data_IF_790512646044
#
_entry.id   IF_790512646044
#
_cell.length_a   1.000
_cell.length_b   1.000
_cell.length_c   1.000
_cell.angle_alpha   90.00
_cell.angle_beta   90.00
_cell.angle_gamma   90.00
#
_symmetry.space_group_name_H-M   'P 1'
#
loop_
_entity.id
_entity.type
_entity.pdbx_description
1 polymer ?
#
# COMPACT_ATOMS: atom_id res chain seq x y z
N UNK A 1 3.11 -37.25 66.30
CA UNK A 1 3.33 -38.24 65.48
C UNK A 1 2.27 -37.48 64.05
N UNK A 2 3.14 -36.14 63.89
CA UNK A 2 2.80 -35.30 62.80
C UNK A 2 2.65 -35.47 61.90
N UNK A 3 1.62 -35.67 60.79
CA UNK A 3 1.66 -35.69 59.56
C UNK A 3 1.49 -34.54 58.89
N UNK A 4 2.39 -34.11 58.23
CA UNK A 4 2.94 -32.80 57.31
C UNK A 4 2.72 -33.45 55.91
N UNK A 5 2.00 -32.67 55.28
CA UNK A 5 1.00 -33.04 54.14
C UNK A 5 1.87 -31.65 53.73
N UNK A 6 2.74 -32.09 52.29
CA UNK A 6 3.78 -31.30 51.45
C UNK A 6 2.76 -31.42 50.00
N UNK A 7 2.78 -29.90 49.82
CA UNK A 7 1.71 -29.09 48.65
C UNK A 7 2.33 -29.91 47.44
N UNK A 8 1.65 -30.61 46.84
CA UNK A 8 2.52 -30.73 45.30
C UNK A 8 2.64 -29.34 44.76
N UNK A 9 3.47 -28.76 44.37
CA UNK A 9 3.63 -27.52 43.65
C UNK A 9 2.94 -28.15 41.53
N UNK A 10 1.78 -27.65 41.38
CA UNK A 10 1.29 -27.93 40.44
C UNK A 10 1.69 -27.02 39.63
N UNK A 11 3.68 -27.12 38.74
CA UNK A 11 3.89 -26.08 38.13
C UNK A 11 2.67 -26.32 36.67
N UNK A 12 2.14 -24.71 36.51
CA UNK A 12 1.56 -24.61 35.45
C UNK A 12 2.67 -25.11 34.50
N UNK A 13 2.08 -25.56 33.53
CA UNK A 13 2.22 -25.69 31.93
C UNK A 13 3.34 -24.17 31.60
N UNK A 14 4.27 -23.75 31.02
CA UNK A 14 4.97 -22.72 30.84
C UNK A 14 4.57 -22.97 29.52
N UNK A 15 3.75 -21.33 29.60
CA UNK A 15 3.50 -21.26 27.68
C UNK A 15 4.88 -21.63 27.11
N UNK A 16 4.73 -22.13 25.73
CA UNK A 16 5.96 -22.31 25.08
C UNK A 16 5.80 -20.78 24.04
N UNK A 17 5.25 -20.04 24.22
CA UNK A 17 5.11 -18.23 24.00
C UNK A 17 5.73 -17.26 24.93
N UNK A 18 5.92 -17.95 25.81
CA UNK A 18 6.21 -16.73 27.28
C UNK A 18 7.83 -15.94 27.02
N UNK A 19 8.73 -16.51 26.80
CA UNK A 19 10.14 -16.11 26.45
C UNK A 19 10.34 -15.56 24.97
N UNK A 20 9.58 -15.53 23.61
CA UNK A 20 9.91 -15.62 22.23
C UNK A 20 9.66 -14.66 21.93
N UNK A 21 9.50 -13.52 22.46
CA UNK A 21 9.16 -12.02 21.70
C UNK A 21 10.28 -11.74 21.12
N UNK A 22 11.51 -12.19 20.80
CA UNK A 22 12.24 -11.25 20.67
C UNK A 22 13.26 -12.35 18.81
N UNK A 23 12.65 -13.33 18.59
CA UNK A 23 13.45 -14.36 17.50
C UNK A 23 13.41 -13.43 16.57
N UNK A 24 14.37 -13.31 15.85
CA UNK A 24 14.13 -12.15 14.23
C UNK A 24 14.03 -13.11 13.53
N UNK A 25 12.99 -12.33 12.42
CA UNK A 25 12.57 -13.18 11.57
C UNK A 25 13.60 -14.23 10.38
N UNK A 26 13.66 -15.52 9.78
CA UNK A 26 14.41 -16.39 9.84
C UNK A 26 13.93 -17.86 9.63
N UNK A 27 15.16 -18.64 9.66
CA UNK A 27 14.86 -19.96 9.97
C UNK A 27 14.05 -20.39 11.22
N UNK A 28 14.91 -20.26 11.99
CA UNK A 28 14.51 -20.11 13.79
C UNK A 28 12.84 -20.10 14.10
N UNK A 29 12.45 -18.92 13.58
CA UNK A 29 11.46 -18.34 13.64
C UNK A 29 10.30 -19.22 12.94
N UNK A 30 10.70 -19.27 11.80
CA UNK A 30 9.99 -20.05 10.29
C UNK A 30 9.58 -21.63 11.67
N UNK A 31 10.62 -22.37 12.10
CA UNK A 31 10.58 -23.46 12.88
C UNK A 31 9.64 -23.15 14.30
N UNK A 32 9.76 -22.18 14.44
CA UNK A 32 8.47 -22.07 15.97
C UNK A 32 6.96 -21.65 15.58
N UNK A 33 7.06 -21.18 14.00
CA UNK A 33 5.96 -20.89 13.51
C UNK A 33 5.29 -22.22 12.60
N UNK A 34 5.88 -23.08 12.59
CA UNK A 34 5.43 -24.37 11.49
C UNK A 34 4.34 -25.59 12.45
N UNK A 35 3.94 -24.92 13.84
CA UNK A 35 3.87 -25.63 14.54
C UNK A 35 2.38 -26.01 13.72
N UNK A 36 1.63 -26.98 14.33
CA UNK A 36 -0.15 -27.71 14.31
C UNK A 36 -1.26 -25.95 14.53
N UNK A 37 -1.83 -25.57 14.09
CA UNK A 37 -3.01 -24.55 13.97
C UNK A 37 -4.01 -24.72 15.06
N UNK A 38 -4.01 -26.24 15.58
CA UNK A 38 -4.74 -26.26 16.35
C UNK A 38 -4.59 -26.32 17.83
N UNK A 39 -3.38 -26.07 17.89
CA UNK A 39 -2.44 -25.43 18.95
C UNK A 39 -2.27 -24.06 19.45
N UNK A 40 -3.22 -23.04 18.56
CA UNK A 40 -3.52 -21.87 18.85
C UNK A 40 -4.38 -21.89 19.87
N UNK A 41 -5.45 -23.12 19.88
CA UNK A 41 -6.74 -23.20 20.61
C UNK A 41 -5.73 -22.78 22.16
N UNK A 42 -5.03 -23.17 22.74
CA UNK A 42 -4.40 -23.49 23.91
C UNK A 42 -3.50 -22.11 24.26
N UNK A 43 -3.61 -20.66 23.49
CA UNK A 43 -3.14 -20.00 23.65
C UNK A 43 -3.40 -18.88 24.16
N UNK A 44 -3.08 -17.86 25.23
CA UNK A 44 -4.42 -16.43 25.38
C UNK A 44 -3.99 -15.77 24.34
N UNK A 45 -5.21 -14.33 24.63
CA UNK A 45 -5.24 -13.83 23.46
C UNK A 45 -3.97 -12.61 23.14
N UNK A 46 -2.98 -12.75 24.23
CA UNK A 46 -1.73 -12.07 24.17
C UNK A 46 -0.58 -12.67 22.84
N UNK A 47 -0.86 -14.01 23.32
CA UNK A 47 0.35 -14.79 22.55
C UNK A 47 -0.23 -15.13 21.42
N UNK A 48 -1.94 -15.02 21.19
CA UNK A 48 -2.08 -15.41 19.61
C UNK A 48 -1.95 -13.75 18.91
N UNK A 49 -1.51 -12.81 19.79
CA UNK A 49 -1.23 -11.81 19.07
C UNK A 49 0.74 -11.39 18.93
N UNK A 50 0.76 -12.34 19.71
CA UNK A 50 2.45 -12.42 19.83
C UNK A 50 2.81 -13.20 18.54
N UNK A 51 2.03 -14.61 18.00
CA UNK A 51 2.22 -15.32 16.38
C UNK A 51 1.79 -14.29 15.56
N UNK A 52 0.86 -13.47 15.61
CA UNK A 52 0.50 -13.33 14.60
C UNK A 52 1.63 -12.06 14.46
N UNK A 53 1.94 -11.08 14.96
CA UNK A 53 3.23 -10.44 15.00
C UNK A 53 4.63 -11.05 14.50
N UNK A 54 4.73 -12.04 14.85
CA UNK A 54 6.10 -12.75 14.47
C UNK A 54 5.95 -13.48 13.05
N UNK A 55 4.12 -14.41 12.66
CA UNK A 55 4.38 -14.19 11.05
C UNK A 55 4.49 -13.29 10.52
N UNK A 56 4.21 -11.80 10.46
CA UNK A 56 4.10 -10.91 10.15
C UNK A 56 5.61 -10.13 9.27
N UNK A 57 6.70 -10.53 10.57
CA UNK A 57 7.67 -10.67 10.10
C UNK A 57 8.44 -11.29 9.85
N UNK A 58 7.94 -12.58 9.88
CA UNK A 58 8.33 -13.96 8.95
C UNK A 58 8.41 -13.50 7.60
N UNK A 59 6.92 -13.67 7.24
CA UNK A 59 6.62 -12.91 5.98
C UNK A 59 7.09 -11.82 5.04
N UNK A 60 8.05 -10.86 5.90
CA UNK A 60 8.43 -9.42 5.34
C UNK A 60 9.99 -10.28 5.05
N UNK A 61 10.31 -10.83 6.05
CA UNK A 61 11.65 -11.67 5.61
C UNK A 61 11.72 -12.33 4.30
N UNK A 62 10.23 -13.45 4.09
CA UNK A 62 10.59 -14.28 2.81
C UNK A 62 10.21 -13.31 2.00
N UNK A 63 9.63 -11.89 1.73
CA UNK A 63 9.23 -11.28 0.64
C UNK A 63 10.63 -10.32 0.63
N UNK A 64 11.08 -9.93 1.38
CA UNK A 64 13.09 -9.59 1.18
C UNK A 64 13.71 -10.27 0.66
N UNK A 65 13.71 -11.40 1.02
CA UNK A 65 14.67 -12.63 0.24
C UNK A 65 14.15 -12.96 -1.62
N UNK A 66 12.51 -12.96 -2.05
CA UNK A 66 11.71 -13.34 -3.00
C UNK A 66 12.36 -11.85 -4.14
N UNK A 67 12.67 -10.89 -3.37
CA UNK A 67 12.63 -9.44 -4.08
C UNK A 67 14.31 -9.26 -4.39
N UNK A 68 14.77 -9.86 -3.52
CA UNK A 68 16.39 -9.83 -3.65
C UNK A 68 16.88 -11.01 -4.87
N UNK A 69 16.09 -12.19 -4.98
CA UNK A 69 16.13 -13.34 -6.31
C UNK A 69 15.82 -12.17 -7.11
N UNK A 70 14.75 -11.43 -7.38
CA UNK A 70 14.35 -11.33 -8.40
C UNK A 70 15.35 -9.72 -8.77
N UNK A 71 15.94 -9.20 -8.25
CA UNK A 71 17.17 -8.62 -8.24
C UNK A 71 18.04 -8.56 -9.31
N UNK A 72 18.43 -9.77 -8.23
CA UNK A 72 20.06 -10.35 -8.99
C UNK A 72 19.62 -10.93 -10.42
N UNK A 73 18.65 -12.17 -10.59
CA UNK A 73 18.02 -12.33 -11.90
C UNK A 73 18.71 -11.52 -12.83
N UNK A 74 17.70 -10.22 -12.57
CA UNK A 74 17.69 -8.70 -13.40
C UNK A 74 19.06 -8.15 -13.90
N UNK A 75 19.67 -8.04 -12.65
CA UNK A 75 21.31 -7.87 -13.00
C UNK A 75 22.47 -8.88 -13.67
N UNK A 76 21.80 -9.81 -13.94
CA UNK A 76 22.51 -10.97 -14.82
C UNK A 76 21.89 -10.87 -16.06
N UNK A 77 20.85 -10.63 -16.60
CA UNK A 77 20.22 -10.50 -17.71
C UNK A 77 20.64 -9.02 -18.43
N UNK A 78 20.88 -7.98 -17.24
CA UNK A 78 20.94 -6.61 -17.67
C UNK A 78 22.70 -7.02 -18.36
N UNK A 79 23.81 -7.42 -16.88
CA UNK A 79 25.01 -7.83 -17.87
C UNK A 79 24.83 -8.23 -18.94
N UNK A 80 24.64 -9.52 -19.19
CA UNK A 80 24.60 -10.46 -20.48
C UNK A 80 23.91 -9.45 -21.44
N UNK A 81 23.07 -8.81 -21.20
CA UNK A 81 22.55 -7.84 -22.55
C UNK A 81 23.93 -6.99 -23.15
N UNK A 82 24.64 -6.15 -22.06
CA UNK A 82 25.47 -4.84 -22.32
C UNK A 82 26.79 -5.48 -22.82
N UNK A 83 26.85 -6.94 -23.16
CA UNK A 83 28.18 -7.76 -23.43
C UNK A 83 27.95 -8.25 -24.96
N UNK A 84 26.28 -7.99 -24.97
CA UNK A 84 25.76 -8.44 -26.37
C UNK A 84 25.60 -7.69 -27.85
N UNK A 85 25.71 -8.27 -28.76
CA UNK A 85 25.21 -6.97 -30.00
C UNK A 85 23.50 -6.82 -30.05
N UNK A 86 23.64 -5.31 -29.91
CA UNK A 86 21.52 -4.99 -29.91
C UNK A 86 20.64 -5.72 -30.87
N UNK A 87 20.17 -6.44 -30.82
CA UNK A 87 19.00 -7.50 -31.86
C UNK A 87 17.69 -6.54 -31.26
N UNK A 88 16.92 -6.15 -32.23
CA UNK A 88 15.86 -5.69 -31.35
C UNK A 88 14.66 -6.62 -31.56
N UNK A 89 14.91 -7.86 -32.43
CA UNK A 89 13.99 -9.00 -32.11
C UNK A 89 14.13 -9.73 -31.08
N UNK A 90 15.14 -9.55 -30.36
CA UNK A 90 14.92 -10.12 -28.61
C UNK A 90 14.97 -9.23 -27.76
N UNK A 91 13.64 -9.72 -26.75
CA UNK A 91 13.35 -8.50 -25.77
C UNK A 91 14.38 -8.19 -25.06
N UNK A 92 14.09 -7.53 -24.70
CA UNK A 92 14.66 -6.16 -23.53
C UNK A 92 15.19 -7.44 -22.02
N UNK A 93 16.38 -7.02 -21.52
CA UNK A 93 16.75 -7.71 -20.39
C UNK A 93 15.60 -7.55 -19.27
N UNK A 94 15.53 -6.70 -18.81
CA UNK A 94 13.94 -6.73 -18.26
C UNK A 94 12.90 -6.94 -18.88
N UNK A 95 12.27 -6.84 -19.88
CA UNK A 95 11.05 -7.86 -20.42
C UNK A 95 10.90 -9.11 -20.24
N UNK A 96 12.08 -9.59 -20.44
CA UNK A 96 12.72 -10.82 -20.46
C UNK A 96 12.19 -11.82 -18.75
N UNK A 97 12.90 -11.04 -18.02
CA UNK A 97 13.00 -11.26 -16.57
C UNK A 97 11.49 -11.36 -16.19
N UNK A 98 10.99 -10.21 -16.76
CA UNK A 98 8.91 -9.85 -16.17
C UNK A 98 8.27 -11.15 -16.84
N UNK A 99 9.05 -11.55 -17.85
CA UNK A 99 7.53 -12.51 -18.21
C UNK A 99 8.62 -14.18 -17.81
N UNK A 100 9.50 -14.15 -17.44
CA UNK A 100 10.33 -15.59 -16.27
C UNK A 100 9.55 -15.28 -14.93
N UNK A 101 9.71 -14.39 -14.71
CA UNK A 101 9.01 -13.91 -13.34
C UNK A 101 7.75 -14.46 -13.23
N UNK A 102 6.96 -13.93 -13.73
CA UNK A 102 5.25 -13.59 -14.27
C UNK A 102 4.73 -15.23 -14.84
N UNK A 103 5.99 -15.98 -15.35
CA UNK A 103 5.59 -17.51 -15.23
C UNK A 103 5.95 -18.08 -14.05
N UNK A 104 7.43 -18.00 -13.55
CA UNK A 104 7.25 -18.60 -12.20
C UNK A 104 6.63 -18.77 -11.32
N UNK A 105 6.00 -17.28 -10.47
CA UNK A 105 5.19 -17.19 -9.44
C UNK A 105 3.62 -17.35 -9.75
N UNK A 106 3.25 -17.56 -11.03
CA UNK A 106 2.12 -17.57 -11.53
C UNK A 106 1.01 -16.21 -11.28
N UNK A 107 2.06 -15.31 -11.53
CA UNK A 107 1.06 -13.71 -11.37
C UNK A 107 0.91 -13.26 -13.13
N UNK A 108 0.63 -11.78 -13.06
CA UNK A 108 0.22 -11.29 -14.24
C UNK A 108 1.81 -10.60 -15.04
N UNK A 109 2.06 -10.15 -16.12
CA UNK A 109 2.98 -9.40 -16.53
C UNK A 109 3.55 -7.95 -15.74
N UNK A 110 1.67 -7.57 -15.63
CA UNK A 110 2.21 -5.91 -14.59
C UNK A 110 2.26 -6.09 -12.93
N UNK A 111 1.85 -7.48 -12.56
CA UNK A 111 2.40 -7.77 -11.27
C UNK A 111 3.73 -8.29 -10.91
N UNK A 112 4.31 -8.84 -12.06
CA UNK A 112 5.71 -9.27 -12.15
C UNK A 112 6.11 -7.97 -12.65
N UNK A 113 6.29 -7.13 -13.28
CA UNK A 113 6.67 -5.71 -13.23
C UNK A 113 6.89 -5.01 -12.60
N UNK A 114 5.65 -4.60 -11.49
CA UNK A 114 5.90 -4.08 -10.10
C UNK A 114 6.58 -4.50 -9.15
N UNK A 115 6.32 -6.46 -9.15
CA UNK A 115 7.83 -6.73 -8.64
C UNK A 115 9.45 -6.60 -8.35
N UNK A 116 9.51 -6.72 -9.78
CA UNK A 116 10.60 -5.87 -10.69
C UNK A 116 10.90 -4.78 -10.16
N UNK A 117 10.30 -4.09 -10.57
CA UNK A 117 11.23 -2.22 -9.74
C UNK A 117 10.54 -2.21 -8.52
N UNK A 118 10.43 -2.75 -7.63
CA UNK A 118 10.43 -2.99 -6.55
C UNK A 118 11.69 -3.59 -5.62
N UNK A 119 11.87 -4.60 -6.39
CA UNK A 119 13.13 -5.51 -6.68
C UNK A 119 14.57 -4.76 -6.26
N UNK A 120 14.46 -3.52 -7.74
CA UNK A 120 15.48 -2.87 -7.57
C UNK A 120 15.72 -1.92 -6.98
N UNK A 121 14.66 -1.36 -6.58
CA UNK A 121 14.37 -0.21 -5.81
C UNK A 121 15.06 -0.65 -4.36
N UNK A 122 14.65 -1.55 -3.71
CA UNK A 122 14.83 -2.13 -2.12
C UNK A 122 16.05 -2.65 -2.48
N UNK A 123 16.76 -3.37 -3.20
CA UNK A 123 18.27 -3.56 -3.41
C UNK A 123 19.02 -2.38 -3.88
N UNK A 124 18.60 -1.75 -4.23
CA UNK A 124 19.59 -0.55 -4.99
C UNK A 124 19.33 0.94 -4.39
N UNK A 125 18.26 1.94 -4.30
CA UNK A 125 18.43 3.34 -3.65
C UNK A 125 18.02 3.69 -2.78
N UNK A 126 17.00 1.85 -2.29
CA UNK A 126 16.23 2.50 -0.96
C UNK A 126 16.81 0.87 -0.22
N UNK A 127 18.26 0.71 -0.30
CA UNK A 127 18.73 -0.72 0.32
C UNK A 127 18.50 -0.57 1.74
N UNK A 128 18.32 0.16 2.84
CA UNK A 128 17.77 0.41 4.36
C UNK A 128 16.64 0.47 4.24
N UNK A 129 15.67 0.11 3.37
CA UNK A 129 14.06 -0.22 3.20
C UNK A 129 14.47 -1.87 3.09
N UNK A 130 14.85 -1.95 2.07
CA UNK A 130 15.12 -3.81 1.97
C UNK A 130 15.90 -4.21 3.27
N UNK A 131 16.67 -3.85 3.66
CA UNK A 131 17.13 -4.11 5.30
C UNK A 131 16.26 -3.84 6.12
N UNK A 132 15.34 -3.44 6.37
CA UNK A 132 14.38 -2.73 7.47
C UNK A 132 12.99 -4.25 7.06
N UNK A 133 13.36 -3.97 5.65
CA UNK A 133 12.22 -5.01 5.09
C UNK A 133 12.49 -6.89 5.85
N UNK A 134 13.75 -6.96 5.55
CA UNK A 134 14.52 -8.33 5.74
C UNK A 134 14.33 -8.97 7.31
N UNK A 135 14.78 -7.60 8.07
CA UNK A 135 14.57 -7.76 9.38
C UNK A 135 13.12 -7.88 9.94
N UNK A 136 12.17 -7.37 9.63
CA UNK A 136 10.71 -7.40 9.71
C UNK A 136 10.13 -6.24 10.89
N UNK A 137 10.81 -5.19 10.67
CA UNK A 137 10.78 -4.02 10.96
C UNK A 137 9.50 -3.03 9.89
N UNK A 138 9.55 -3.66 8.89
CA UNK A 138 8.69 -3.14 7.88
C UNK A 138 8.22 -4.07 7.13
N UNK A 139 6.75 -4.42 6.59
CA UNK A 139 6.24 -5.01 5.64
C UNK A 139 6.35 -4.58 4.40
N UNK A 140 5.93 -5.39 3.43
CA UNK A 140 6.05 -4.89 2.13
C UNK A 140 5.02 -3.70 1.52
N UNK A 141 3.85 -3.63 2.74
CA UNK A 141 2.97 -2.82 2.53
C UNK A 141 3.65 -1.14 2.43
N UNK A 142 4.34 -1.14 4.06
CA UNK A 142 5.01 -0.07 4.27
C UNK A 142 6.82 0.30 3.41
N UNK A 143 6.93 -0.69 2.79
CA UNK A 143 8.32 -1.09 1.98
C UNK A 143 7.66 -0.29 0.92
N UNK A 144 6.43 -0.93 0.00
CA UNK A 144 5.94 0.15 -0.99
C UNK A 144 5.58 1.39 -1.33
N UNK A 145 4.88 1.86 0.22
CA UNK A 145 5.06 3.47 0.83
C UNK A 145 6.04 4.58 0.53
N UNK A 146 7.47 3.85 1.06
CA UNK A 146 8.69 4.43 0.83
C UNK A 146 9.16 4.68 -0.79
N UNK A 147 8.79 3.18 -1.34
CA UNK A 147 9.33 3.11 -3.07
C UNK A 147 8.16 4.16 -3.59
N UNK A 148 7.07 4.29 -3.86
CA UNK A 148 6.24 5.26 -4.39
C UNK A 148 6.51 6.45 -4.12
N UNK A 149 6.64 7.38 -2.58
CA UNK A 149 7.10 8.44 -2.60
C UNK A 149 8.32 9.06 -2.16
N UNK A 150 9.26 8.01 -2.95
CA UNK A 150 10.56 8.36 -3.58
C UNK A 150 10.70 7.83 -4.89
N UNK A 151 10.25 7.31 -5.41
CA UNK A 151 10.07 6.78 -7.24
C UNK A 151 11.22 7.90 -7.83
N UNK A 152 10.52 9.93 -7.99
CA UNK A 152 10.93 10.52 -8.94
C UNK A 152 12.37 11.47 -8.38
N UNK A 153 12.52 11.35 -6.86
CA UNK A 153 13.67 12.24 -6.13
C UNK A 153 14.68 11.78 -6.63
N UNK A 154 16.02 13.39 -6.64
CA UNK A 154 17.64 13.04 -6.85
C UNK A 154 17.81 11.80 -5.77
N UNK A 155 18.61 11.05 -6.34
CA UNK A 155 19.37 10.07 -4.97
C UNK A 155 19.82 10.03 -3.85
N UNK A 156 20.09 11.62 -3.81
CA UNK A 156 20.46 12.57 -2.56
C UNK A 156 19.37 12.44 -1.49
N UNK A 157 18.23 12.98 -2.25
CA UNK A 157 17.31 13.36 -1.73
C UNK A 157 16.19 11.73 -1.13
N UNK A 158 16.35 10.70 -1.86
CA UNK A 158 15.67 9.87 -1.43
C UNK A 158 16.33 9.05 -0.23
N UNK A 159 17.66 8.91 -0.40
CA UNK A 159 18.55 8.21 0.85
C UNK A 159 18.33 9.03 2.10
N UNK A 160 17.98 10.86 2.12
CA UNK A 160 17.42 11.56 3.48
C UNK A 160 16.24 11.15 3.52
N UNK A 161 15.13 10.83 2.76
CA UNK A 161 13.80 10.85 3.14
C UNK A 161 13.49 9.33 3.29
N UNK A 162 14.13 8.38 2.66
CA UNK A 162 14.31 6.93 3.86
C UNK A 162 15.13 6.94 5.13
N UNK A 163 15.63 7.45 5.66
CA UNK A 163 16.55 7.44 6.62
C UNK A 163 15.71 7.56 7.68
N UNK A 164 14.92 9.71 7.08
CA UNK A 164 13.98 9.62 7.88
C UNK A 164 12.54 9.28 8.42
N UNK A 165 11.89 8.66 6.95
CA UNK A 165 11.27 7.35 7.32
C UNK A 165 11.33 6.31 7.90
N UNK A 166 12.21 6.10 7.96
CA UNK A 166 12.68 4.52 9.08
C UNK A 166 13.12 4.29 10.40
N UNK A 167 13.13 5.73 11.13
CA UNK A 167 13.09 6.02 12.16
C UNK A 167 11.55 5.77 13.05
N UNK A 168 10.77 6.04 12.35
CA UNK A 168 9.23 5.82 12.98
C UNK A 168 8.46 4.28 12.26
N UNK A 169 9.11 4.20 10.96
CA UNK A 169 8.07 2.99 9.98
C UNK A 169 7.66 1.72 10.58
N UNK A 170 8.30 1.31 11.82
CA UNK A 170 7.63 -0.10 12.38
C UNK A 170 6.76 0.51 13.49
N UNK A 171 6.35 1.79 13.93
CA UNK A 171 5.25 1.74 15.16
C UNK A 171 4.12 2.39 14.21
N UNK A 172 4.60 3.10 12.86
CA UNK A 172 3.03 3.77 12.28
C UNK A 172 2.46 2.83 11.16
N UNK A 173 1.22 2.90 11.50
CA UNK A 173 0.80 2.52 9.90
C UNK A 173 0.92 3.40 8.20
N UNK A 174 0.67 2.52 7.44
CA UNK A 174 0.70 2.91 6.38
C UNK A 174 0.63 4.64 5.82
N UNK A 175 -0.63 4.85 6.59
CA UNK A 175 -0.98 6.04 6.10
C UNK A 175 -0.58 7.02 6.81
N UNK A 176 -0.06 6.85 8.09
CA UNK A 176 0.83 7.60 9.36
C UNK A 176 2.34 7.54 8.36
N UNK A 177 2.78 6.42 7.78
CA UNK A 177 3.91 6.80 7.38
C UNK A 177 4.15 7.81 6.01
N UNK A 178 2.76 7.64 5.10
CA UNK A 178 2.67 8.28 3.81
C UNK A 178 2.26 9.58 4.44
N UNK A 179 1.88 10.16 5.31
CA UNK A 179 2.21 11.87 5.87
C UNK A 179 3.25 12.29 6.43
N UNK A 180 3.64 11.13 6.94
CA UNK A 180 5.14 11.73 7.37
C UNK A 180 6.58 11.92 5.92
N UNK A 181 6.39 10.76 5.03
CA UNK A 181 7.07 11.11 4.09
C UNK A 181 6.74 11.98 3.01
N UNK A 182 5.57 12.23 2.70
CA UNK A 182 4.60 13.45 2.00
C UNK A 182 5.83 14.90 2.48
N UNK A 183 5.20 14.70 4.01
CA UNK A 183 6.39 16.56 4.48
C UNK A 183 7.21 16.36 4.48
N UNK A 184 8.21 15.79 4.55
CA UNK A 184 9.87 15.45 4.50
C UNK A 184 9.80 15.61 2.98
N UNK A 185 9.49 14.98 2.31
CA UNK A 185 9.12 15.20 0.25
C UNK A 185 9.09 16.85 0.50
N UNK A 186 7.67 17.53 0.87
CA UNK A 186 7.47 18.80 0.41
C UNK A 186 9.01 19.94 1.08
N UNK A 187 9.56 19.03 2.45
CA UNK A 187 10.19 20.32 3.08
C UNK A 187 11.86 20.40 2.07
N UNK A 188 12.33 19.04 1.38
CA UNK A 188 13.56 18.29 1.16
C UNK A 188 13.23 18.77 -0.39
N UNK A 189 12.49 18.61 -0.90
CA UNK A 189 12.54 18.86 -1.97
C UNK A 189 10.77 19.53 -3.10
N UNK A 190 10.88 20.36 -2.65
CA UNK A 190 9.78 21.28 -2.52
C UNK A 190 9.33 21.30 -4.73
N UNK A 191 10.50 21.75 -5.36
CA UNK A 191 10.50 21.93 -6.73
C UNK A 191 10.45 20.58 -7.12
N UNK A 192 10.49 19.46 -7.00
CA UNK A 192 10.25 17.86 -7.42
C UNK A 192 8.60 17.98 -7.02
N UNK A 193 7.86 17.90 -5.88
CA UNK A 193 7.07 18.15 -5.94
C UNK A 193 6.01 19.15 -6.83
N UNK A 194 6.54 20.34 -6.66
CA UNK A 194 5.48 21.18 -7.76
C UNK A 194 5.09 20.72 -9.34
N UNK A 195 6.87 20.11 -9.97
CA UNK A 195 7.05 19.71 -10.78
C UNK A 195 5.85 18.21 -11.20
N UNK A 196 6.01 17.37 -10.34
CA UNK A 196 4.98 15.97 -9.91
C UNK A 196 3.81 16.79 -10.05
N UNK A 197 3.19 17.87 -9.75
CA UNK A 197 1.93 18.27 -9.23
C UNK A 197 1.52 18.56 -11.29
N UNK A 198 2.27 19.85 -11.38
CA UNK A 198 1.81 20.03 -13.06
C UNK A 198 2.01 18.84 -14.22
N UNK A 199 2.58 17.87 -14.02
CA UNK A 199 3.04 16.73 -14.94
C UNK A 199 1.43 16.16 -14.64
N UNK A 200 1.15 15.82 -13.33
CA UNK A 200 -0.32 15.24 -12.82
C UNK A 200 -1.25 15.79 -13.73
N UNK A 201 -1.46 17.38 -13.54
CA UNK A 201 -2.18 18.28 -13.78
C UNK A 201 -2.08 18.41 -15.40
N UNK A 202 -0.89 18.00 -16.08
CA UNK A 202 -1.51 17.55 -17.90
C UNK A 202 -1.62 16.38 -18.20
N UNK A 203 -1.59 15.15 -17.23
CA UNK A 203 -2.21 13.88 -17.51
C UNK A 203 -3.68 13.83 -17.00
N UNK A 204 -4.72 15.22 -16.58
CA UNK A 204 -5.88 15.39 -16.01
C UNK A 204 -6.64 14.40 -17.23
N UNK A 205 -7.49 14.05 -16.95
CA UNK A 205 -8.18 12.84 -17.29
C UNK A 205 -9.87 12.56 -16.84
N UNK A 206 -10.67 12.52 -17.87
CA UNK A 206 -11.85 11.61 -17.54
C UNK A 206 -11.99 9.90 -17.92
N UNK A 207 -12.03 8.96 -16.74
CA UNK A 207 -12.13 7.67 -16.91
C UNK A 207 -13.70 7.51 -16.23
N UNK A 208 -13.99 6.25 -17.40
CA UNK A 208 -15.43 5.55 -17.07
C UNK A 208 -14.40 4.06 -17.34
N UNK A 209 -14.95 3.32 -16.27
CA UNK A 209 -14.94 1.89 -16.67
C UNK A 209 -16.73 1.11 -15.57
N UNK A 210 -16.67 -0.04 -15.93
CA UNK A 210 -18.01 -1.33 -15.28
C UNK A 210 -17.64 -1.61 -14.58
N UNK A 211 -18.49 -1.77 -13.42
CA UNK A 211 -18.35 -2.06 -12.18
C UNK A 211 -19.24 -3.60 -12.12
N UNK A 212 -18.56 -4.62 -11.40
CA UNK A 212 -19.02 -6.00 -11.50
C UNK A 212 -20.62 -6.03 -11.20
N UNK A 213 -21.13 -4.92 -10.40
CA UNK A 213 -22.78 -5.13 -10.15
C UNK A 213 -23.79 -4.28 -11.47
N UNK A 214 -22.84 -4.49 -12.36
CA UNK A 214 -23.95 -3.64 -13.31
C UNK A 214 -23.75 -2.15 -13.68
N UNK A 215 -23.04 -1.63 -12.99
CA UNK A 215 -23.10 -0.37 -12.95
C UNK A 215 -21.32 0.30 -13.85
N UNK A 216 -21.72 1.42 -13.83
CA UNK A 216 -20.11 2.20 -14.24
C UNK A 216 -20.15 3.13 -13.18
N UNK A 217 -18.48 3.10 -12.85
CA UNK A 217 -17.86 4.79 -11.99
C UNK A 217 -17.46 5.49 -13.06
N UNK A 218 -17.61 6.40 -12.99
CA UNK A 218 -17.00 7.90 -13.72
C UNK A 218 -16.05 8.98 -13.11
N UNK A 219 -14.83 9.21 -12.82
CA UNK A 219 -13.58 9.54 -12.51
C UNK A 219 -13.38 10.72 -12.84
N UNK A 220 -13.08 11.97 -13.26
CA UNK A 220 -12.27 13.32 -13.17
C UNK A 220 -10.76 13.21 -12.50
N UNK A 221 -10.20 12.61 -12.84
CA UNK A 221 -9.00 12.13 -12.28
C UNK A 221 -7.20 13.48 -12.49
N UNK A 222 -6.99 13.72 -11.55
CA UNK A 222 -5.69 14.53 -11.49
C UNK A 222 -6.00 16.02 -11.67
N UNK A 223 -7.13 16.39 -11.90
CA UNK A 223 -7.35 17.93 -11.69
C UNK A 223 -6.55 18.97 -10.75
N UNK A 224 -6.21 20.25 -10.72
CA UNK A 224 -5.83 21.02 -9.89
C UNK A 224 -6.60 21.29 -8.94
N UNK A 225 -5.79 20.86 -7.61
CA UNK A 225 -6.22 20.77 -6.19
C UNK A 225 -7.65 22.03 -6.20
N UNK A 226 -7.10 22.88 -6.82
CA UNK A 226 -8.07 23.90 -6.41
C UNK A 226 -9.38 24.04 -7.19
N UNK A 227 -9.66 23.22 -8.44
CA UNK A 227 -10.90 23.09 -9.16
C UNK A 227 -11.32 21.83 -8.45
N UNK A 228 -10.80 20.89 -8.40
CA UNK A 228 -11.66 19.79 -7.90
C UNK A 228 -11.55 20.09 -6.57
N UNK A 229 -11.21 20.47 -5.31
CA UNK A 229 -12.32 21.06 -4.59
C UNK A 229 -13.27 22.57 -4.57
N UNK A 230 -13.25 22.80 -5.46
CA UNK A 230 -14.09 24.42 -5.98
C UNK A 230 -15.38 23.13 -6.44
N UNK A 231 -15.11 22.26 -7.46
CA UNK A 231 -16.23 21.03 -7.79
C UNK A 231 -17.15 20.87 -6.70
N UNK A 232 -16.09 20.33 -5.81
CA UNK A 232 -16.48 19.07 -5.04
C UNK A 232 -17.39 20.04 -3.50
N UNK A 233 -17.30 21.36 -3.52
CA UNK A 233 -17.73 21.99 -2.48
C UNK A 233 -18.93 22.69 -3.02
N UNK A 234 -19.06 23.15 -3.83
CA UNK A 234 -20.52 23.84 -5.07
C UNK A 234 -20.79 22.48 -5.18
N UNK A 235 -20.97 21.28 -5.28
CA UNK A 235 -22.48 20.27 -5.17
C UNK A 235 -22.18 20.13 -4.11
N UNK A 236 -21.70 20.15 -2.98
CA UNK A 236 -22.04 19.53 -1.50
C UNK A 236 -22.61 20.52 -1.20
N UNK A 237 -22.63 21.96 -1.19
CA UNK A 237 -23.36 23.07 -0.53
C UNK A 237 -24.37 22.70 -1.51
N UNK A 238 -25.21 23.11 -2.73
CA UNK A 238 -26.30 22.81 -3.19
C UNK A 238 -26.73 21.32 -2.80
N UNK A 239 -26.30 20.61 -3.07
CA UNK A 239 -26.79 19.40 -1.80
C UNK A 239 -27.41 19.34 -0.57
N UNK A 240 -26.75 20.41 0.01
CA UNK A 240 -27.03 20.47 1.65
C UNK A 240 -28.44 21.69 1.38
N UNK A 241 -28.49 22.01 0.78
CA UNK A 241 -29.57 23.26 0.40
C UNK A 241 -30.91 22.01 -0.03
N UNK A 242 -30.99 21.10 -1.04
CA UNK A 242 -31.69 20.32 -1.20
C UNK A 242 -31.97 19.55 -0.23
N UNK A 243 -31.16 19.19 0.77
CA UNK A 243 -30.99 18.39 1.87
C UNK A 243 -31.90 18.83 3.33
N UNK A 244 -31.58 20.07 3.21
CA UNK A 244 -32.88 21.17 4.20
C UNK A 244 -34.18 21.54 3.85
N UNK A 245 -34.44 21.82 2.57
CA UNK A 245 -35.45 21.38 1.63
C UNK A 245 -36.39 20.11 1.92
N UNK A 246 -35.93 19.07 2.35
CA UNK A 246 -36.69 17.99 2.78
C UNK A 246 -36.21 16.95 2.58
N UNK A 247 -35.61 16.80 1.32
CA UNK A 247 -35.06 15.68 0.58
C UNK A 247 -34.81 14.56 1.80
N UNK A 248 -35.03 13.22 2.13
CA UNK A 248 -34.71 12.18 2.98
C UNK A 248 -33.34 11.22 2.54
N UNK A 249 -32.96 11.66 1.49
CA UNK A 249 -31.38 10.66 1.05
C UNK A 249 -30.65 11.16 1.25
N UNK A 250 -29.70 10.28 1.45
CA UNK A 250 -28.71 10.70 2.28
C UNK A 250 -27.60 11.33 1.05
N UNK A 251 -26.88 12.27 2.00
CA UNK A 251 -26.53 13.03 1.60
C UNK A 251 -25.40 12.84 -0.08
N UNK A 252 -24.71 11.80 -0.08
CA UNK A 252 -24.00 11.06 -0.77
C UNK A 252 -24.73 10.83 -2.21
N UNK A 253 -25.95 10.27 -2.10
CA UNK A 253 -26.75 10.02 -3.42
C UNK A 253 -27.45 11.47 -3.66
N UNK A 254 -27.93 12.54 -3.06
CA UNK A 254 -27.88 13.71 -3.93
C UNK A 254 -26.98 14.27 -4.50
N UNK A 255 -25.84 14.54 -4.10
CA UNK A 255 -24.68 14.94 -4.60
C UNK A 255 -23.96 13.98 -5.74
N UNK A 256 -24.25 12.88 -5.97
CA UNK A 256 -24.38 12.08 -7.07
C UNK A 256 -25.32 12.43 -8.25
N UNK A 257 -26.46 12.75 -7.79
CA UNK A 257 -27.74 12.84 -8.87
C UNK A 257 -27.71 14.19 -9.29
N UNK A 258 -27.22 15.30 -8.29
CA UNK A 258 -27.07 16.41 -8.91
C UNK A 258 -25.45 16.98 -8.86
N UNK A 259 -24.57 15.55 -9.23
CA UNK A 259 -23.60 15.60 -10.37
C UNK A 259 -23.70 14.87 -11.22
N UNK A 260 -24.73 14.27 -11.69
CA UNK A 260 -25.32 13.94 -13.03
C UNK A 260 -25.96 14.21 -13.76
N UNK A 261 -27.06 15.44 -13.07
CA UNK A 261 -27.85 16.33 -13.94
C UNK A 261 -26.49 17.29 -14.55
N UNK A 262 -25.92 18.14 -13.68
CA UNK A 262 -24.95 19.07 -13.96
C UNK A 262 -23.92 18.45 -15.10
N UNK A 263 -23.58 17.07 -15.22
CA UNK A 263 -22.46 17.16 -16.32
C UNK A 263 -23.34 16.21 -17.56
N UNK A 264 -24.56 16.32 -17.53
CA UNK A 264 -25.45 16.01 -18.50
C UNK A 264 -25.79 17.63 -18.85
N UNK A 265 -25.40 18.57 -18.48
CA UNK A 265 -25.35 19.64 -18.98
C UNK A 265 -26.28 20.48 -18.80
N UNK A 266 -27.21 20.17 -17.33
CA UNK A 266 -28.48 20.91 -16.96
C UNK A 266 -27.64 22.09 -16.07
N UNK A 267 -28.57 23.40 -15.88
CA UNK A 267 -27.65 24.28 -15.30
C UNK A 267 -28.63 23.85 -13.70
N UNK A 268 -27.65 24.61 -12.57
CA UNK A 268 -27.63 24.54 -10.90
C UNK A 268 -28.81 24.50 -10.76
N UNK A 269 -29.85 25.45 -10.80
CA UNK A 269 -30.69 25.79 -10.43
C UNK A 269 -32.04 25.01 -11.16
N UNK A 270 -31.91 24.79 -12.23
CA UNK A 270 -32.70 23.51 -13.38
C UNK A 270 -32.40 22.18 -12.37
N UNK A 271 -31.38 21.63 -12.24
CA UNK A 271 -30.89 20.49 -11.56
C UNK A 271 -31.44 20.56 -10.22
N UNK A 272 -30.84 21.47 -9.56
CA UNK A 272 -31.69 21.67 -8.08
C UNK A 272 -33.14 21.35 -7.71
N UNK A 273 -34.12 21.94 -8.92
CA UNK A 273 -35.77 21.99 -9.26
C UNK A 273 -35.63 20.64 -9.14
N UNK A 274 -35.42 20.06 -10.55
CA UNK A 274 -35.50 18.16 -10.98
C UNK A 274 -35.23 17.90 -9.42
N UNK A 275 -34.48 17.16 -9.03
CA UNK A 275 -34.82 16.61 -7.51
C UNK A 275 -35.20 16.57 -7.08
N UNK A 276 -35.66 18.00 -6.41
CA UNK A 276 -36.93 18.47 -5.36
C UNK A 276 -38.29 17.67 -5.99
N UNK A 277 -38.30 18.08 -7.40
CA UNK A 277 -39.40 16.91 -7.85
C UNK A 277 -39.63 15.70 -7.69
N UNK A 278 -38.45 14.97 -7.66
CA UNK A 278 -38.32 13.40 -8.09
C UNK A 278 -38.22 13.19 -6.33
N UNK A 279 -38.61 13.56 -5.48
CA UNK A 279 -38.55 13.48 -4.11
C UNK A 279 -40.35 13.00 -3.70
N UNK A 280 -41.33 13.99 -4.18
CA UNK A 280 -42.27 14.46 -4.22
C UNK A 280 -42.96 13.25 -4.68
N UNK A 281 -42.80 11.98 -5.53
CA UNK A 281 -43.04 11.29 -5.86
C UNK A 281 -42.93 9.50 -4.98
#
# INVERSE_FOLDING_TARGET
MNLVSTPAIIVAPQCEWEDREWFPPGPQLAICLSGDKSRLADLTDDELLQVAAAARRQTSWAQARELAAIAELTQRRTRAEADADPDYRILSARESVTEEVAAALTITSNASATLLHLAEQLTGPLADTGAALEAGRVDLAKARVVSDLTADLPPEITRRVQAAALEKASTQTTGQLRRRIRRIVQRLAPEAVEERKQEAVRQRRLELWDTPSGTADLSLCDLAAEDAHAIFNKITAAAHGIKIDGDPRPLQNIRADLATQLLQGAELPTAIRTLLTQTCT
#
